data_IF_188851753720
#
_entry.id   IF_188851753720
#
_cell.length_a   1.000
_cell.length_b   1.000
_cell.length_c   1.000
_cell.angle_alpha   90.00
_cell.angle_beta   90.00
_cell.angle_gamma   90.00
#
_symmetry.space_group_name_H-M   'P 1'
#
loop_
_entity.id
_entity.type
_entity.pdbx_description
1 polymer ?
#
# COMPACT_ATOMS: atom_id res chain seq x y z
N UNK A 1 -3.08 -9.78 -13.03
CA UNK A 1 -2.11 -9.20 -12.03
C UNK A 1 -1.63 -10.24 -10.92
N UNK A 2 -2.78 -10.59 -9.99
CA UNK A 2 -2.67 -11.14 -8.93
C UNK A 2 -2.04 -12.90 -9.38
N UNK A 3 -2.25 -13.32 -10.56
CA UNK A 3 -1.39 -15.03 -10.71
C UNK A 3 0.21 -14.28 -11.66
N UNK A 4 0.41 -13.60 -12.02
CA UNK A 4 1.68 -12.97 -12.02
C UNK A 4 2.74 -12.89 -10.74
N UNK A 5 1.82 -12.24 -9.63
CA UNK A 5 2.34 -12.14 -8.21
C UNK A 5 2.89 -13.35 -7.80
N UNK A 6 1.40 -14.02 -7.72
CA UNK A 6 1.49 -15.91 -7.71
C UNK A 6 2.80 -16.32 -8.18
N UNK A 7 3.22 -16.34 -8.81
CA UNK A 7 4.21 -16.91 -10.27
C UNK A 7 5.35 -16.47 -9.64
N UNK A 8 6.14 -15.43 -8.34
CA UNK A 8 7.29 -15.11 -8.45
C UNK A 8 7.70 -13.81 -8.71
N UNK A 9 6.76 -13.21 -9.72
CA UNK A 9 7.44 -12.19 -10.13
C UNK A 9 7.53 -11.11 -9.61
N UNK A 10 8.88 -10.13 -10.01
CA UNK A 10 8.88 -8.90 -9.17
C UNK A 10 8.12 -7.93 -10.04
N UNK A 11 7.33 -7.06 -9.01
CA UNK A 11 6.23 -6.40 -9.65
C UNK A 11 6.48 -4.94 -9.24
N UNK A 12 6.55 -3.99 -9.35
CA UNK A 12 5.86 -2.43 -8.76
C UNK A 12 4.81 -1.98 -9.26
N UNK A 13 3.36 -1.78 -8.31
CA UNK A 13 2.41 -1.65 -8.93
C UNK A 13 2.19 -0.19 -8.16
N UNK A 14 1.47 0.71 -9.58
CA UNK A 14 0.87 1.86 -8.48
C UNK A 14 0.21 1.94 -8.66
N UNK A 15 -1.38 1.89 -7.53
CA UNK A 15 -2.50 1.86 -7.40
C UNK A 15 -3.42 2.05 -6.10
N UNK A 16 -4.64 1.91 -6.68
CA UNK A 16 -5.67 3.09 -5.33
C UNK A 16 -6.43 1.64 -5.24
N UNK A 17 -6.27 0.74 -5.78
CA UNK A 17 -6.95 -0.85 -5.11
C UNK A 17 -6.25 -1.15 -4.44
N UNK A 18 -6.78 -0.43 -2.73
CA UNK A 18 -6.12 -1.36 -1.79
C UNK A 18 -6.43 -2.68 -1.57
N UNK A 19 -7.24 -3.72 -1.98
CA UNK A 19 -7.87 -4.69 -1.98
C UNK A 19 -6.50 -5.81 -2.49
N UNK A 20 -6.11 -5.17 -3.62
CA UNK A 20 -5.41 -5.55 -3.99
C UNK A 20 -3.95 -5.92 -3.26
N UNK A 21 -3.46 -4.34 -2.81
CA UNK A 21 -2.62 -4.54 -2.48
C UNK A 21 -2.68 -5.51 -1.07
N UNK A 22 -3.71 -5.26 -0.14
CA UNK A 22 -3.61 -6.36 0.47
C UNK A 22 -3.39 -7.73 0.40
N UNK A 23 -3.79 -7.54 -0.47
CA UNK A 23 -4.43 -9.74 -1.30
C UNK A 23 -3.17 -10.40 -1.85
N UNK A 24 -1.72 -9.13 -2.40
CA UNK A 24 -0.75 -10.17 -2.84
C UNK A 24 0.97 -8.92 -2.53
N UNK A 25 0.23 -7.99 -2.48
CA UNK A 25 1.75 -6.58 -2.15
C UNK A 25 2.54 -7.11 -0.71
N UNK A 26 4.15 -7.62 -0.83
CA UNK A 26 4.90 -7.41 0.05
C UNK A 26 5.19 -6.16 1.01
N UNK A 27 4.73 -5.04 -0.03
CA UNK A 27 5.28 -3.55 1.02
C UNK A 27 4.38 -2.92 0.30
N UNK A 28 3.60 -1.70 1.12
CA UNK A 28 3.08 -1.19 0.14
C UNK A 28 3.94 0.84 0.84
N UNK A 29 3.89 1.22 -0.24
CA UNK A 29 4.40 2.68 -0.35
C UNK A 29 3.70 3.78 -0.13
N UNK A 30 3.32 4.25 0.61
CA UNK A 30 2.61 5.96 0.02
C UNK A 30 4.00 6.98 0.38
N UNK A 31 3.94 7.84 -0.95
CA UNK A 31 4.11 8.60 -1.58
C UNK A 31 2.98 10.14 -1.37
N UNK A 32 3.86 11.23 -1.13
CA UNK A 32 3.00 12.37 -1.43
C UNK A 32 4.17 13.64 -1.54
N UNK A 33 4.00 14.41 -2.33
CA UNK A 33 5.00 15.81 -2.52
C UNK A 33 6.27 15.06 -3.14
N UNK A 34 6.54 14.29 -3.87
CA UNK A 34 7.37 13.60 -4.40
C UNK A 34 8.31 12.71 -3.25
N UNK A 35 7.97 12.53 -2.02
CA UNK A 35 8.41 11.91 -1.12
C UNK A 35 8.04 10.22 -0.68
N UNK A 36 8.47 9.28 -0.42
CA UNK A 36 8.01 8.07 0.54
C UNK A 36 7.56 8.83 1.48
N UNK A 37 6.44 8.92 1.97
CA UNK A 37 6.17 9.15 3.48
C UNK A 37 6.08 8.12 4.31
N UNK A 38 5.73 7.00 3.68
CA UNK A 38 5.42 5.43 5.00
C UNK A 38 5.60 4.40 3.74
N UNK A 39 6.16 3.53 5.07
CA UNK A 39 6.63 2.33 3.79
C UNK A 39 6.80 0.98 4.89
N UNK A 40 5.66 -0.08 4.78
CA UNK A 40 5.47 -0.79 5.53
C UNK A 40 4.70 -2.19 4.99
N UNK A 41 4.43 -3.36 5.52
CA UNK A 41 4.00 -4.46 5.14
C UNK A 41 2.48 -3.87 5.22
N UNK A 42 1.14 -4.32 4.42
CA UNK A 42 -0.01 -4.07 4.33
C UNK A 42 -1.02 -3.87 5.34
N UNK A 43 -0.75 -4.99 6.35
CA UNK A 43 -1.36 -5.33 7.20
C UNK A 43 -0.73 -4.19 8.52
N UNK A 44 0.41 -4.09 8.60
CA UNK A 44 0.87 -2.49 9.72
C UNK A 44 0.39 -1.40 8.61
N UNK A 45 0.51 -0.98 7.59
CA UNK A 45 0.27 -0.06 6.69
C UNK A 45 -1.10 0.55 6.59
N UNK A 46 -2.20 -0.92 6.60
CA UNK A 46 -3.57 0.04 6.58
C UNK A 46 -4.12 -0.50 8.19
N UNK A 47 -3.73 -1.01 8.90
CA UNK A 47 -4.24 -1.58 10.04
C UNK A 47 -3.56 -0.37 11.22
N UNK A 48 -2.52 0.28 11.11
CA UNK A 48 -1.16 0.35 12.59
C UNK A 48 -0.54 2.00 11.74
N UNK A 49 -1.31 2.40 11.02
CA UNK A 49 0.02 3.44 9.84
C UNK A 49 0.00 4.39 11.19
N UNK A 50 1.35 4.77 11.01
CA UNK A 50 2.40 5.47 12.02
C UNK A 50 2.40 6.76 11.51
N UNK A 51 2.50 7.32 10.23
CA UNK A 51 2.19 8.85 9.64
C UNK A 51 1.21 9.43 9.75
N UNK A 52 1.04 10.34 10.11
CA UNK A 52 -0.14 11.42 10.48
C UNK A 52 -0.60 11.65 9.11
N UNK A 53 -0.09 11.92 7.85
CA UNK A 53 -0.20 12.35 6.65
C UNK A 53 -1.08 10.65 6.32
N UNK A 54 -0.16 9.23 6.44
CA UNK A 54 -0.93 8.16 5.47
C UNK A 54 -2.17 7.97 6.61
N UNK A 55 -2.79 8.18 8.01
CA UNK A 55 -3.74 8.31 8.32
C UNK A 55 -4.81 9.26 7.84
N UNK A 56 -4.30 10.22 7.42
CA UNK A 56 -5.07 11.77 7.31
C UNK A 56 -6.20 10.82 5.29
N UNK A 57 -4.73 10.34 4.83
CA UNK A 57 -4.59 9.95 3.67
C UNK A 57 -6.28 8.02 3.38
N UNK A 58 -5.70 7.39 4.50
CA UNK A 58 -6.36 6.55 4.67
C UNK A 58 -8.33 6.74 4.71
N UNK A 59 -7.94 7.40 5.94
CA UNK A 59 -9.30 8.21 6.68
C UNK A 59 -10.15 8.82 5.32
N UNK A 60 -9.46 9.07 4.38
CA UNK A 60 -10.44 9.47 3.00
C UNK A 60 -10.75 8.29 2.28
N UNK A 61 -10.49 7.50 2.30
CA UNK A 61 -10.76 6.08 1.17
C UNK A 61 -11.14 4.83 1.80
N UNK A 62 -11.18 4.84 3.24
CA UNK A 62 -11.60 3.68 3.80
C UNK A 62 -13.27 3.76 4.42
N UNK A 63 -13.88 3.98 3.68
CA UNK A 63 -15.52 4.18 4.50
C UNK A 63 -16.00 2.95 4.07
#
# INVERSE_FOLDING_TARGET
>A
MIDLAREGMTMIVVSHEMGFAKSVAHKVLFMDFGQIVEGNTPEEFFENPQNERTKLFLSQILH
#
